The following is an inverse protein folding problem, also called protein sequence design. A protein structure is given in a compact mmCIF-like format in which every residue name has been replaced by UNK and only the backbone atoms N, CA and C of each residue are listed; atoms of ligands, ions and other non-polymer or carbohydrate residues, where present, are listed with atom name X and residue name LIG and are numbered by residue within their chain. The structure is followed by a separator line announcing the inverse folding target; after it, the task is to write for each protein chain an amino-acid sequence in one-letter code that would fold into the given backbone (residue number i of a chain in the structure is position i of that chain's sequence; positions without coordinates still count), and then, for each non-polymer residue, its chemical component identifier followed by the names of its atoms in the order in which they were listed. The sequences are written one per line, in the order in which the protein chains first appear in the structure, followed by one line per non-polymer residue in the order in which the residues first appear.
data_IF_064605404317
#
_entry.id   IF_064605404317
#
_cell.length_a   1.000
_cell.length_b   1.000
_cell.length_c   1.000
_cell.angle_alpha   90.00
_cell.angle_beta   90.00
_cell.angle_gamma   90.00
#
_symmetry.space_group_name_H-M   'P 1'
#
loop_
_entity.id
_entity.type
_entity.pdbx_description
1 polymer ?
#
# COMPACT_ATOMS: atom_id res chain seq x y z
N UNK A 1 -25.18 3.23 12.91
CA UNK A 1 -24.30 4.09 13.85
C UNK A 1 -23.43 2.26 14.24
N UNK A 2 -21.69 2.65 14.67
CA UNK A 2 -20.81 1.42 14.69
C UNK A 2 -21.32 1.91 17.01
N UNK A 3 -21.65 2.71 17.07
CA UNK A 3 -21.90 2.73 18.55
C UNK A 3 -22.87 2.12 19.08
N UNK A 4 -24.40 2.40 18.36
CA UNK A 4 -25.34 2.22 19.26
C UNK A 4 -24.75 0.59 18.82
N UNK A 5 -24.21 -0.10 17.98
CA UNK A 5 -23.44 -1.41 18.05
C UNK A 5 -23.08 -2.30 19.29
N UNK A 6 -22.34 -1.43 19.90
CA UNK A 6 -20.75 -1.93 20.49
C UNK A 6 -21.47 -1.57 22.28
N UNK A 7 -21.87 -0.25 22.74
CA UNK A 7 -21.81 0.81 23.44
C UNK A 7 -23.18 -0.32 24.89
N UNK A 8 -24.33 -0.72 24.65
CA UNK A 8 -24.90 -1.84 25.84
C UNK A 8 -24.52 -3.14 25.63
N UNK A 9 -23.43 -3.25 25.05
CA UNK A 9 -23.09 -5.09 25.11
C UNK A 9 -21.67 -5.35 26.49
N UNK A 10 -21.79 -6.15 26.52
CA UNK A 10 -20.85 -6.37 27.74
C UNK A 10 -19.87 -7.66 26.57
N UNK A 11 -18.64 -7.37 26.57
CA UNK A 11 -17.34 -7.88 25.69
C UNK A 11 -16.79 -8.89 26.29
N UNK A 12 -16.05 -10.07 26.39
CA UNK A 12 -14.94 -10.59 26.98
C UNK A 12 -13.81 -10.07 26.57
N UNK A 13 -13.23 -9.46 25.67
CA UNK A 13 -12.14 -8.64 25.13
C UNK A 13 -12.29 -7.64 24.43
N UNK A 14 -12.13 -6.04 24.98
CA UNK A 14 -11.66 -4.96 23.78
C UNK A 14 -10.35 -4.42 23.61
N UNK A 15 -9.75 -4.76 22.34
CA UNK A 15 -8.35 -4.25 22.03
C UNK A 15 -8.69 -2.77 21.27
N UNK A 16 -7.86 -1.78 22.20
CA UNK A 16 -7.56 -0.37 20.92
C UNK A 16 -6.60 -0.55 20.73
N UNK A 17 -6.46 -0.38 19.61
CA UNK A 17 -5.12 -0.30 18.81
C UNK A 17 -4.81 1.38 19.00
N UNK A 18 -5.96 2.47 18.83
CA UNK A 18 -4.99 3.63 19.14
C UNK A 18 -5.26 4.33 20.15
N UNK A 19 -5.07 3.73 21.39
CA UNK A 19 -4.98 4.20 22.77
C UNK A 19 -6.08 5.36 22.86
N UNK A 20 -7.40 5.38 22.41
CA UNK A 20 -7.86 6.51 22.76
C UNK A 20 -9.58 6.24 23.99
N UNK A 21 -9.76 7.22 24.47
CA UNK A 21 -10.83 6.86 25.69
C UNK A 21 -12.19 6.10 25.46
N UNK A 22 -12.26 6.00 23.77
CA UNK A 22 -13.52 5.51 23.34
C UNK A 22 -13.34 3.86 24.28
N UNK A 23 -12.59 3.01 23.91
CA UNK A 23 -12.58 1.67 24.82
C UNK A 23 -12.81 1.72 26.24
N UNK A 24 -12.63 3.09 26.68
CA UNK A 24 -13.30 3.27 28.68
C UNK A 24 -15.00 3.13 29.14
N UNK A 25 -15.32 3.59 27.89
CA UNK A 25 -16.86 3.69 27.64
C UNK A 25 -17.79 1.56 27.47
N UNK A 26 -16.48 0.48 27.05
CA UNK A 26 -17.44 -0.87 26.45
C UNK A 26 -17.33 -0.81 27.62
N UNK A 27 -18.33 -2.20 28.05
CA UNK A 27 -18.38 -3.12 29.31
C UNK A 27 -17.23 -4.18 28.42
N UNK A 28 -16.45 -4.80 29.79
CA UNK A 28 -15.84 -5.44 29.09
C UNK A 28 -15.40 -6.49 30.27
N UNK A 29 -15.12 -7.60 30.06
CA UNK A 29 -14.49 -8.47 31.07
C UNK A 29 -12.53 -8.12 31.08
N UNK A 30 -12.40 -7.72 29.74
CA UNK A 30 -10.85 -7.98 29.76
C UNK A 30 -10.53 -6.45 28.58
N UNK A 31 -9.85 -5.89 29.06
CA UNK A 31 -9.11 -4.65 27.85
C UNK A 31 -7.85 -4.57 27.69
N UNK A 32 -7.23 -4.61 26.64
CA UNK A 32 -6.06 -4.29 26.03
C UNK A 32 -5.67 -3.27 25.22
N UNK A 33 -4.43 -2.45 25.52
CA UNK A 33 -4.13 -0.97 25.03
C UNK A 33 -3.25 -0.98 24.42
N UNK A 34 -3.23 -0.11 23.05
CA UNK A 34 -1.74 -0.23 22.62
C UNK A 34 -1.30 0.92 23.13
N UNK A 35 -0.08 0.99 23.91
CA UNK A 35 0.97 1.92 24.37
C UNK A 35 2.10 2.35 23.25
N UNK A 36 1.87 3.73 22.84
CA UNK A 36 2.64 3.65 21.70
C UNK A 36 4.45 3.85 22.01
N UNK A 37 4.81 3.98 23.39
CA UNK A 37 6.04 4.26 23.81
C UNK A 37 6.48 3.21 23.83
N UNK A 38 5.60 1.93 24.71
CA UNK A 38 6.58 0.79 24.56
C UNK A 38 6.70 0.25 23.39
N UNK A 39 6.44 0.65 22.31
CA UNK A 39 6.39 -0.18 20.90
C UNK A 39 7.06 0.92 20.18
N UNK A 40 7.94 1.74 20.15
CA UNK A 40 8.62 2.92 19.56
C UNK A 40 9.66 2.59 18.74
N UNK A 41 10.19 1.32 18.85
CA UNK A 41 11.44 1.14 17.93
C UNK A 41 11.00 -0.32 16.94
N UNK A 42 9.58 -1.12 16.93
CA UNK A 42 9.63 -2.29 16.64
C UNK A 42 8.71 -1.84 15.40
N UNK A 43 8.66 -2.87 14.39
CA UNK A 43 7.74 -3.42 13.52
C UNK A 43 6.03 -2.89 13.94
N UNK A 44 5.24 -2.11 13.14
CA UNK A 44 4.41 -1.88 13.90
C UNK A 44 3.10 -3.69 13.83
N UNK A 45 3.32 -4.49 12.79
CA UNK A 45 2.58 -5.66 13.11
C UNK A 45 3.27 -6.46 14.35
N UNK A 46 4.89 -6.59 14.53
CA UNK A 46 5.10 -7.41 15.72
C UNK A 46 4.77 -6.07 16.92
N UNK A 47 4.38 -5.06 17.06
CA UNK A 47 4.07 -4.23 18.27
C UNK A 47 2.42 -4.38 18.40
N UNK A 48 1.44 -4.96 17.33
CA UNK A 48 0.17 -5.61 17.53
C UNK A 48 0.50 -7.07 17.74
N UNK A 49 1.26 -7.83 17.30
CA UNK A 49 1.01 -9.23 17.98
C UNK A 49 1.64 -9.47 19.55
N UNK A 50 2.54 -8.66 19.45
CA UNK A 50 2.74 -8.54 20.95
C UNK A 50 1.80 -8.13 21.97
N UNK A 51 0.89 -7.81 21.54
CA UNK A 51 -0.46 -7.45 22.40
C UNK A 51 -1.03 -8.55 22.52
N UNK A 52 -1.46 -9.27 21.61
CA UNK A 52 -2.56 -10.07 21.72
C UNK A 52 -1.80 -11.76 21.90
N UNK A 53 -0.09 -11.77 21.81
CA UNK A 53 0.42 -13.18 21.81
C UNK A 53 1.76 -12.89 21.45
N UNK A 54 2.61 -13.43 21.53
CA UNK A 54 4.23 -13.69 21.11
C UNK A 54 4.85 -13.56 19.68
N UNK A 55 3.68 -14.02 18.98
CA UNK A 55 4.66 -14.37 17.63
C UNK A 55 3.89 -13.19 16.60
N UNK A 56 4.63 -13.35 15.39
CA UNK A 56 4.29 -12.39 14.50
C UNK A 56 2.82 -13.32 13.54
N UNK A 57 1.87 -12.66 13.71
CA UNK A 57 0.68 -13.50 12.96
C UNK A 57 0.55 -12.38 11.94
N UNK A 58 0.69 -13.32 10.75
CA UNK A 58 0.43 -12.90 9.07
C UNK A 58 -0.90 -12.94 8.57
N UNK A 59 -1.57 -11.97 8.72
CA UNK A 59 -3.40 -12.41 8.39
C UNK A 59 -3.34 -13.47 7.09
N UNK A 60 -3.88 -15.01 7.12
CA UNK A 60 -4.27 -14.93 6.28
C UNK A 60 -5.80 -14.89 5.70
N UNK A 61 -5.36 -14.36 4.28
CA UNK A 61 -6.54 -13.32 4.00
C UNK A 61 -7.44 -14.77 2.63
N UNK A 62 -8.64 -15.02 3.19
CA UNK A 62 -9.58 -15.95 1.83
C UNK A 62 -10.61 -15.12 1.98
N UNK A 63 -10.87 -14.49 0.49
CA UNK A 63 -11.80 -14.34 -0.38
C UNK A 63 -12.91 -15.46 -0.87
N UNK A 64 -14.25 -15.63 -0.70
CA UNK A 64 -14.92 -16.79 -1.47
C UNK A 64 -15.53 -15.59 -2.45
N UNK A 65 -15.82 -15.64 -3.60
CA UNK A 65 -16.34 -14.52 -4.38
C UNK A 65 -17.64 -15.53 -5.32
N UNK A 66 -19.13 -15.47 -4.90
CA UNK A 66 -19.77 -16.10 -5.51
C UNK A 66 -20.76 -15.39 -6.76
N UNK A 67 -19.93 -14.14 -6.95
CA UNK A 67 -20.43 -13.74 -8.25
C UNK A 67 -18.75 -12.45 -8.39
N UNK A 68 -18.32 -12.78 -9.65
CA UNK A 68 -17.49 -12.43 -10.67
C UNK A 68 -17.87 -11.14 -11.14
N UNK A 69 -17.48 -9.91 -11.15
CA UNK A 69 -17.49 -8.60 -11.06
C UNK A 69 -17.17 -8.33 -12.59
N UNK A 70 -17.54 -7.08 -13.46
CA UNK A 70 -17.05 -6.76 -14.66
C UNK A 70 -15.55 -6.88 -14.95
N UNK A 71 -15.12 -6.46 -13.53
CA UNK A 71 -13.15 -5.96 -13.25
C UNK A 71 -12.91 -7.55 -13.23
N UNK A 72 -13.15 -8.15 -12.74
CA UNK A 72 -12.73 -9.23 -12.37
C UNK A 72 -12.40 -10.23 -13.87
N UNK A 73 -13.83 -10.27 -14.60
CA UNK A 73 -13.99 -10.37 -15.88
C UNK A 73 -12.71 -10.15 -16.72
N UNK A 74 -12.62 -8.13 -16.72
CA UNK A 74 -11.85 -8.03 -17.79
C UNK A 74 -9.96 -8.57 -17.30
N UNK A 75 -10.14 -8.36 -15.80
CA UNK A 75 -8.83 -8.99 -15.89
C UNK A 75 -8.14 -10.12 -16.19
N UNK A 76 -9.62 -11.47 -15.97
CA UNK A 76 -9.24 -12.54 -16.69
C UNK A 76 -8.95 -12.06 -17.94
N UNK A 77 -9.61 -11.66 -18.95
CA UNK A 77 -9.36 -11.47 -20.13
C UNK A 77 -8.07 -10.85 -20.92
N UNK A 78 -7.45 -10.32 -19.63
CA UNK A 78 -5.94 -9.40 -20.21
C UNK A 78 -4.89 -10.86 -19.71
N UNK A 79 -5.44 -11.80 -18.66
CA UNK A 79 -4.48 -12.87 -18.11
C UNK A 79 -4.39 -13.91 -19.26
N UNK A 80 -5.98 -14.06 -20.17
CA UNK A 80 -5.67 -15.33 -21.11
C UNK A 80 -4.84 -14.64 -22.47
N UNK A 81 -4.72 -13.33 -22.15
CA UNK A 81 -3.17 -13.00 -23.46
C UNK A 81 -1.93 -12.96 -23.34
N UNK A 82 -1.74 -14.10 -22.11
CA UNK A 82 -0.27 -13.92 -21.56
C UNK A 82 0.37 -12.68 -21.18
N UNK A 83 0.13 -11.52 -21.27
CA UNK A 83 0.19 -10.37 -20.96
C UNK A 83 0.71 -10.24 -19.18
N UNK A 84 1.82 -10.28 -18.73
CA UNK A 84 2.27 -9.32 -17.42
C UNK A 84 1.59 -8.26 -17.13
N UNK A 85 1.24 -8.43 -15.11
CA UNK A 85 0.25 -7.12 -14.75
C UNK A 85 1.12 -6.90 -13.81
N UNK A 86 1.22 -5.58 -14.17
CA UNK A 86 1.93 -4.69 -13.09
C UNK A 86 0.88 -3.33 -12.68
N UNK A 87 0.94 -3.70 -11.39
CA UNK A 87 0.19 -3.17 -10.31
C UNK A 87 0.77 -1.73 -9.72
N UNK A 88 0.41 -0.26 -9.76
CA UNK A 88 0.66 1.13 -9.82
C UNK A 88 -0.41 1.60 -9.26
N UNK A 89 0.19 1.53 -7.70
CA UNK A 89 -0.56 2.43 -6.59
C UNK A 89 -0.35 4.22 -6.12
N UNK A 90 -0.13 4.69 -7.19
CA UNK A 90 0.65 6.11 -7.21
C UNK A 90 0.27 7.33 -5.95
N UNK A 91 -0.94 6.89 -5.47
CA UNK A 91 -1.41 7.26 -4.06
C UNK A 91 -1.23 7.07 -2.65
N UNK A 92 -1.28 8.33 -1.48
CA UNK A 92 -1.01 7.89 -0.38
C UNK A 92 -2.48 8.24 0.32
N UNK A 93 -2.30 8.22 2.15
CA UNK A 93 -3.69 8.83 2.40
C UNK A 93 -3.15 10.11 2.83
N UNK A 94 -1.80 10.83 2.37
CA UNK A 94 -1.15 12.04 2.84
C UNK A 94 -0.12 12.58 1.40
N UNK A 95 -0.41 13.30 1.33
CA UNK A 95 0.31 14.34 -0.01
C UNK A 95 1.62 14.00 0.23
N UNK A 96 2.36 14.52 1.51
CA UNK A 96 4.02 14.32 2.21
C UNK A 96 4.20 12.61 1.50
N UNK A 97 3.84 11.63 2.22
CA UNK A 97 3.97 10.41 1.39
C UNK A 97 4.14 9.73 -0.55
N UNK A 98 3.74 10.88 -1.15
CA UNK A 98 2.87 10.30 -2.56
C UNK A 98 4.35 11.18 -3.46
N UNK A 99 5.19 9.49 -3.95
CA UNK A 99 5.85 10.46 -4.78
C UNK A 99 4.94 10.83 -6.49
N UNK A 100 5.39 11.73 -6.78
CA UNK A 100 5.47 12.90 -7.86
C UNK A 100 4.36 11.89 -8.98
N UNK A 101 3.19 12.03 -9.35
CA UNK A 101 2.41 11.15 -10.59
C UNK A 101 3.29 11.55 -11.42
N UNK A 102 3.99 12.87 -12.39
CA UNK A 102 4.91 12.54 -13.32
C UNK A 102 5.49 11.99 -13.55
N UNK A 103 6.00 11.69 -11.89
CA UNK A 103 7.54 10.50 -12.08
C UNK A 103 6.91 8.93 -12.00
N UNK A 104 5.63 8.45 -11.53
CA UNK A 104 4.96 7.23 -11.90
C UNK A 104 5.03 7.14 -13.62
N UNK A 105 4.47 7.84 -14.05
CA UNK A 105 4.44 8.00 -15.59
C UNK A 105 5.73 7.81 -16.25
N UNK A 106 6.82 8.80 -16.09
CA UNK A 106 8.00 8.32 -16.76
C UNK A 106 8.97 7.19 -16.13
N UNK A 107 8.15 6.34 -15.09
CA UNK A 107 8.90 5.17 -14.52
C UNK A 107 7.68 4.13 -15.61
N UNK A 108 6.52 4.20 -15.89
CA UNK A 108 6.15 3.27 -16.18
C UNK A 108 6.24 3.17 -17.98
N UNK A 109 6.66 4.27 -18.79
CA UNK A 109 7.05 4.83 -20.45
C UNK A 109 8.40 3.79 -20.28
N UNK A 110 9.25 4.02 -19.05
CA UNK A 110 10.88 3.47 -18.71
C UNK A 110 11.01 2.00 -18.99
N UNK A 111 10.22 1.84 -17.79
CA UNK A 111 10.05 -0.15 -17.38
C UNK A 111 9.36 -0.45 -18.98
N UNK A 112 8.33 0.17 -19.57
CA UNK A 112 7.41 -0.53 -21.10
C UNK A 112 8.70 -0.49 -22.12
N UNK A 113 9.53 0.05 -22.04
CA UNK A 113 10.32 0.18 -22.96
C UNK A 113 11.65 -1.39 -22.85
N UNK A 114 11.72 -1.78 -21.31
CA UNK A 114 12.54 -2.92 -21.18
C UNK A 114 11.95 -4.42 -22.00
N UNK A 115 12.49 -5.10 -22.08
CA UNK A 115 11.99 -6.47 -22.60
C UNK A 115 11.38 -7.53 -21.39
N UNK A 116 11.83 -7.06 -20.45
CA UNK A 116 11.28 -7.65 -19.53
C UNK A 116 9.71 -7.41 -19.00
N UNK A 117 9.37 -6.12 -19.60
CA UNK A 117 8.04 -5.44 -19.41
C UNK A 117 7.23 -5.01 -20.27
N UNK A 118 7.98 -5.47 -21.97
CA UNK A 118 7.36 -5.08 -23.30
C UNK A 118 6.06 -5.48 -23.50
N UNK A 119 5.73 -6.68 -22.93
CA UNK A 119 3.95 -7.43 -23.09
C UNK A 119 3.59 -7.21 -21.57
N UNK A 120 3.80 -6.27 -21.09
CA UNK A 120 3.47 -5.70 -19.78
C UNK A 120 1.86 -4.84 -19.47
N UNK A 121 1.12 -4.97 -19.28
CA UNK A 121 -0.09 -4.35 -19.09
C UNK A 121 0.33 -3.73 -17.56
N UNK A 122 -0.34 -2.01 -17.44
CA UNK A 122 -0.26 -1.60 -15.69
C UNK A 122 -1.13 -1.32 -15.30
N UNK A 123 -1.39 -1.65 -14.47
CA UNK A 123 -2.93 -1.49 -13.98
C UNK A 123 -2.77 -0.28 -13.04
N UNK A 124 -3.87 0.50 -12.79
CA UNK A 124 -3.14 2.14 -11.89
C UNK A 124 -4.60 1.84 -10.66
N UNK A 125 -4.01 1.48 -9.52
CA UNK A 125 -4.74 1.22 -8.43
C UNK A 125 -4.95 2.66 -7.25
N UNK A 126 -6.36 2.64 -6.77
CA UNK A 126 -6.23 3.99 -5.54
C UNK A 126 -8.13 3.50 -5.90
N UNK A 127 -8.08 4.71 -4.80
CA UNK A 127 -9.83 4.96 -4.01
C UNK A 127 -10.24 5.82 -4.84
N UNK A 128 -11.50 6.10 -5.27
CA UNK A 128 -12.60 6.69 -6.05
C UNK A 128 -11.81 8.26 -5.86
N UNK A 129 -11.58 8.56 -4.52
CA UNK A 129 -11.32 10.15 -3.84
C UNK A 129 -9.69 10.39 -4.28
N UNK A 130 -8.99 9.39 -4.50
CA UNK A 130 -7.34 9.74 -5.01
C UNK A 130 -7.73 9.85 -6.86
N UNK A 131 -8.42 9.60 -7.37
CA UNK A 131 -8.78 9.52 -9.27
C UNK A 131 -8.51 11.11 -9.67
N UNK A 132 -8.85 12.60 -8.88
CA UNK A 132 -8.53 13.44 -9.42
C UNK A 132 -6.79 14.13 -9.11
N UNK A 133 -6.13 13.17 -8.30
CA UNK A 133 -4.79 13.54 -7.83
C UNK A 133 -4.04 12.45 -9.20
N UNK A 134 -4.74 11.75 -9.94
CA UNK A 134 -3.91 11.08 -10.96
C UNK A 134 -4.49 11.14 -12.11
N UNK A 135 -4.53 12.63 -12.48
CA UNK A 135 -5.80 12.80 -13.78
C UNK A 135 -4.52 12.57 -14.89
N UNK A 136 -3.25 13.00 -14.59
CA UNK A 136 -2.35 13.42 -15.93
C UNK A 136 -1.71 11.60 -16.18
N UNK A 137 -2.19 11.05 -15.14
CA UNK A 137 -1.26 9.89 -15.75
C UNK A 137 -2.60 8.73 -16.00
N UNK A 138 -4.19 9.08 -16.01
CA UNK A 138 -4.75 8.50 -16.41
C UNK A 138 -5.91 8.78 -17.80
N UNK A 139 -5.55 10.51 -17.75
CA UNK A 139 -5.31 10.99 -19.04
C UNK A 139 -4.66 10.24 -20.46
N UNK A 140 -3.77 9.69 -20.22
CA UNK A 140 -2.77 8.66 -21.14
C UNK A 140 -2.97 7.80 -21.65
N UNK A 141 -3.56 8.13 -22.28
CA UNK A 141 -4.37 6.91 -23.82
C UNK A 141 -3.54 6.07 -24.15
N UNK A 142 -2.20 5.49 -23.39
CA UNK A 142 -1.45 4.46 -23.99
C UNK A 142 -2.40 3.01 -23.79
N UNK A 143 -2.25 2.18 -24.46
CA UNK A 143 -2.58 0.87 -24.73
C UNK A 143 -2.36 0.06 -23.53
N UNK A 144 -1.45 0.00 -22.99
CA UNK A 144 -0.88 -0.26 -21.80
C UNK A 144 -0.91 -0.29 -20.44
N UNK A 145 -1.72 0.86 -20.75
CA UNK A 145 -1.67 1.67 -18.95
C UNK A 145 -3.87 1.07 -19.03
N UNK A 146 -4.14 1.08 -17.63
CA UNK A 146 -5.78 0.34 -17.34
C UNK A 146 -5.78 1.25 -16.42
N UNK A 147 -7.22 2.02 -16.23
CA UNK A 147 -7.75 2.66 -14.95
C UNK A 147 -8.75 1.99 -14.33
N UNK A 148 -8.24 1.13 -12.89
CA UNK A 148 -9.01 0.85 -12.00
C UNK A 148 -9.48 1.74 -10.84
N UNK A 149 -9.16 2.78 -10.69
CA UNK A 149 -9.46 3.27 -9.75
C UNK A 149 -10.56 3.77 -9.70
N UNK A 150 -11.09 3.30 -7.77
CA UNK A 150 -12.55 3.65 -7.40
C UNK A 150 -13.06 2.69 -7.76
N UNK A 151 -12.39 1.12 -8.84
CA UNK A 151 -13.74 0.28 -9.50
C UNK A 151 -13.70 -1.09 -8.93
N UNK A 152 -12.72 -1.27 -8.17
CA UNK A 152 -13.22 -2.47 -7.70
C UNK A 152 -13.05 -2.83 -5.95
N UNK A 153 -13.25 -3.65 -5.33
CA UNK A 153 -13.31 -3.72 -3.70
C UNK A 153 -11.75 -4.01 -3.79
N UNK A 154 -11.63 -4.08 -2.15
CA UNK A 154 -10.19 -4.52 -2.05
C UNK A 154 -9.87 -6.17 -1.73
N UNK A 155 -10.93 -6.47 -1.60
CA UNK A 155 -11.29 -8.19 -1.73
C UNK A 155 -10.61 -8.45 -2.90
N UNK A 156 -11.47 -7.81 -4.45
CA UNK A 156 -10.88 -8.35 -5.52
C UNK A 156 -9.80 -7.79 -6.29
N UNK A 157 -9.30 -6.56 -5.49
CA UNK A 157 -7.82 -5.85 -5.50
C UNK A 157 -7.01 -6.93 -4.88
N UNK A 158 -7.43 -8.03 -4.13
CA UNK A 158 -6.02 -8.99 -3.27
C UNK A 158 -6.36 -10.20 -4.46
N UNK A 159 -7.39 -10.36 -4.96
CA UNK A 159 -7.44 -11.47 -6.07
C UNK A 159 -6.31 -10.95 -7.31
N UNK A 160 -6.65 -10.29 -7.69
CA UNK A 160 -5.88 -9.70 -8.64
C UNK A 160 -4.23 -9.58 -8.36
N UNK A 161 -3.76 -9.09 -7.26
CA UNK A 161 -2.36 -8.72 -6.84
C UNK A 161 -2.23 -10.43 -6.70
N UNK A 162 -2.73 -11.71 -6.48
CA UNK A 162 -2.37 -12.52 -6.20
C UNK A 162 -1.46 -13.53 -7.23
N UNK A 163 -2.65 -12.93 -8.49
CA UNK A 163 -2.12 -13.05 -10.25
C UNK A 163 -1.47 -12.49 -10.89
N UNK A 164 -0.90 -10.99 -10.24
CA UNK A 164 -0.03 -10.38 -11.04
C UNK A 164 1.39 -10.57 -10.57
N UNK A 165 1.95 -9.74 -11.44
CA UNK A 165 3.98 -9.94 -11.15
C UNK A 165 4.56 -8.99 -10.30
N UNK A 166 3.91 -8.23 -10.25
CA UNK A 166 4.93 -6.73 -9.36
C UNK A 166 3.72 -5.72 -9.13
N UNK A 167 4.02 -4.86 -7.95
CA UNK A 167 3.58 -4.38 -7.09
C UNK A 167 4.60 -3.26 -7.00
N UNK A 168 4.18 -1.69 -7.50
CA UNK A 168 5.00 -0.30 -7.26
C UNK A 168 4.01 0.36 -6.63
N UNK A 169 4.34 0.99 -5.38
CA UNK A 169 3.20 2.32 -4.93
C UNK A 169 3.93 3.06 -3.83
N UNK A 170 3.95 3.82 -3.18
CA UNK A 170 3.81 4.52 -1.80
C UNK A 170 3.47 3.65 -0.62
N UNK A 171 3.57 4.14 0.62
CA UNK A 171 3.84 3.71 1.47
C UNK A 171 2.27 3.94 1.94
N UNK A 172 1.10 2.89 2.01
CA UNK A 172 0.27 3.10 2.12
C UNK A 172 -0.38 1.20 2.54
N UNK A 173 -2.00 1.37 2.26
CA UNK A 173 -2.89 -0.12 2.44
C UNK A 173 -2.66 -1.03 1.55
N UNK A 174 -2.46 -0.57 0.31
CA UNK A 174 -2.36 -1.43 -0.75
C UNK A 174 -0.65 -2.09 -1.19
N UNK A 175 -0.13 -1.04 -0.60
CA UNK A 175 1.32 -1.59 -0.50
C UNK A 175 1.48 -3.03 0.05
N UNK A 176 0.83 -3.03 1.80
CA UNK A 176 0.61 -4.17 2.56
C UNK A 176 -0.14 -4.81 2.18
N UNK A 177 -1.04 -4.78 1.16
CA UNK A 177 -1.93 -5.83 0.80
C UNK A 177 -1.37 -6.47 -0.20
N UNK A 178 -0.23 -5.84 -0.87
CA UNK A 178 0.60 -6.76 -1.92
C UNK A 178 1.49 -7.82 -1.39
N UNK A 179 2.21 -7.01 -0.37
CA UNK A 179 2.93 -7.97 0.13
C UNK A 179 2.53 -9.14 1.10
N UNK A 180 1.36 -9.36 1.73
CA UNK A 180 0.35 -10.07 2.25
C UNK A 180 -0.46 -10.88 1.09
N UNK A 181 -0.19 -10.73 -0.12
CA UNK A 181 -0.93 -11.57 -1.14
C UNK A 181 0.85 -12.48 -2.03
N UNK A 182 1.50 -12.54 -1.11
CA UNK A 182 2.59 -12.74 -1.80
C UNK A 182 3.49 -12.47 -3.02
N UNK A 183 2.75 -10.78 -3.84
CA UNK A 183 3.14 -10.60 -4.96
C UNK A 183 4.40 -9.43 -4.52
N UNK A 184 5.36 -9.74 -5.56
CA UNK A 184 6.55 -8.91 -5.29
C UNK A 184 6.27 -7.36 -5.30
N UNK A 185 6.80 -7.22 -4.17
CA UNK A 185 6.02 -5.57 -3.52
C UNK A 185 6.95 -4.61 -3.56
N UNK A 186 7.33 -3.59 -4.10
CA UNK A 186 8.44 -1.95 -3.99
C UNK A 186 7.40 -0.99 -3.44
N UNK A 187 7.88 -0.62 -1.95
CA UNK A 187 7.32 0.31 -1.39
C UNK A 187 8.27 1.64 -1.57
N UNK A 188 7.78 2.67 -2.29
CA UNK A 188 8.43 3.76 -2.37
C UNK A 188 8.35 4.63 -0.87
N UNK A 189 9.44 5.13 -0.33
CA UNK A 189 8.85 5.61 1.04
C UNK A 189 9.87 7.33 0.96
N UNK A 190 9.11 7.56 1.54
CA UNK A 190 9.60 9.54 2.42
C UNK A 190 9.51 9.86 3.93
N UNK A 191 8.71 10.36 4.11
CA UNK A 191 8.64 10.32 5.92
C UNK A 191 7.56 9.65 6.53
N UNK A 192 8.02 8.34 6.59
CA UNK A 192 7.45 7.36 7.10
C UNK A 192 9.11 6.54 7.23
N UNK A 193 8.81 6.13 8.73
CA UNK A 193 9.81 4.95 9.48
C UNK A 193 9.55 3.76 9.00
N UNK A 194 10.69 3.45 8.00
CA UNK A 194 10.69 2.08 7.07
C UNK A 194 10.61 1.13 8.14
N UNK A 195 11.88 1.09 9.50
CA UNK A 195 11.45 0.20 10.12
C UNK A 195 10.29 0.21 11.04
N UNK A 196 9.46 0.95 10.75
CA UNK A 196 7.94 0.76 11.35
C UNK A 196 6.61 0.15 10.21
N UNK A 197 7.03 0.50 9.13
CA UNK A 197 6.09 0.31 8.29
C UNK A 197 6.59 -0.30 6.60
N UNK A 198 7.50 -0.66 6.51
CA UNK A 198 7.82 -1.21 5.84
C UNK A 198 7.12 -2.26 5.68
N UNK A 199 6.79 -3.40 4.27
CA UNK A 199 5.92 -4.22 4.02
C UNK A 199 6.56 -5.36 4.59
N UNK A 200 5.79 -6.77 4.84
CA UNK A 200 6.24 -7.80 5.11
C UNK A 200 5.85 -8.67 4.35
N UNK A 201 6.99 -9.49 4.06
CA UNK A 201 6.27 -10.34 2.95
C UNK A 201 8.21 -11.33 2.85
N UNK A 202 8.18 -12.18 1.82
CA UNK A 202 9.71 -12.90 1.10
C UNK A 202 10.12 -11.77 0.16
N UNK A 203 8.88 -11.36 -0.56
CA UNK A 203 9.59 -10.61 -1.78
C UNK A 203 9.29 -9.38 -1.78
N UNK A 204 9.92 -8.42 -0.66
CA UNK A 204 9.78 -7.04 -0.77
C UNK A 204 10.75 -6.37 -0.62
N UNK A 205 10.38 -4.81 -1.35
CA UNK A 205 11.74 -3.91 -1.28
C UNK A 205 11.01 -2.64 -1.05
N UNK A 206 12.33 -1.85 -0.46
CA UNK A 206 11.83 -0.65 0.03
C UNK A 206 12.43 0.33 -0.55
N UNK A 207 12.49 1.40 -1.26
CA UNK A 207 13.18 2.64 -1.92
C UNK A 207 12.38 3.49 -1.51
N UNK A 208 13.84 4.28 -0.85
CA UNK A 208 13.19 5.32 0.19
C UNK A 208 14.06 6.90 -0.69
N UNK A 209 13.54 7.85 0.08
CA UNK A 209 14.57 9.35 -0.04
C UNK A 209 15.83 9.07 0.59
N UNK A 210 16.88 10.14 0.10
CA UNK A 210 18.03 10.14 0.66
C UNK A 210 18.23 10.40 2.32
N UNK A 211 17.20 11.15 2.28
CA UNK A 211 16.68 11.88 3.44
C UNK A 211 15.92 11.13 4.71
N UNK A 212 16.26 11.19 5.90
CA UNK A 212 15.50 10.41 6.91
C UNK A 212 14.12 11.03 7.15
N UNK A 213 13.38 10.40 7.87
CA UNK A 213 12.07 11.12 7.80
C UNK A 213 12.00 12.02 9.13
N UNK A 214 13.09 12.13 9.69
CA UNK A 214 13.30 13.18 10.99
C UNK A 214 13.89 14.71 10.56
N UNK A 215 14.31 14.26 9.08
CA UNK A 215 15.28 15.61 8.76
C UNK A 215 13.79 16.16 7.29
N UNK A 216 13.22 14.85 7.21
CA UNK A 216 11.69 15.69 6.44
C UNK A 216 10.90 16.56 7.02
N UNK A 217 10.83 16.03 8.31
CA UNK A 217 9.37 17.08 8.68
C UNK A 217 9.92 17.13 10.43
N UNK A 218 11.30 17.19 10.90
CA UNK A 218 11.64 17.66 12.14
C UNK A 218 12.25 19.38 12.19
N UNK A 219 11.75 20.18 10.83
CA UNK A 219 12.86 21.28 10.32
C UNK A 219 11.45 22.04 11.36
N UNK A 220 11.98 23.37 11.85
CA UNK A 220 10.83 24.18 12.44
C UNK A 220 9.97 24.97 11.72
N UNK A 221 8.43 25.06 11.53
CA UNK A 221 7.57 25.61 10.88
C UNK A 221 7.22 24.45 10.03
N UNK A 222 7.42 23.13 10.45
CA UNK A 222 7.03 22.14 9.39
C UNK A 222 5.46 22.11 9.44
N UNK A 223 4.42 22.35 8.95
CA UNK A 223 2.76 22.06 8.76
C UNK A 223 2.43 20.48 7.81
N UNK A 224 1.96 19.73 8.06
CA UNK A 224 1.73 18.80 7.50
C UNK A 224 0.32 18.65 6.54
N UNK A 225 -0.36 19.49 6.80
CA UNK A 225 -1.67 20.06 6.33
C UNK A 225 -1.22 20.78 4.60
N UNK A 226 -0.28 21.59 4.72
CA UNK A 226 -0.21 22.53 3.88
C UNK A 226 1.29 22.31 3.72
N UNK A 227 2.01 21.02 3.11
CA UNK A 227 3.29 20.68 2.82
C UNK A 227 3.01 19.63 1.62
N UNK A 228 3.58 19.98 0.14
CA UNK A 228 3.85 19.24 -0.66
C UNK A 228 4.11 17.75 -0.75
N UNK A 229 4.12 17.04 -1.81
CA UNK A 229 5.19 15.74 -1.80
C UNK A 229 7.10 15.96 -1.19
N UNK A 230 6.86 15.05 -0.11
CA UNK A 230 8.26 15.03 0.41
C UNK A 230 9.19 14.12 -0.25
N UNK A 231 8.49 13.69 -1.28
CA UNK A 231 9.62 12.24 -1.73
C UNK A 231 9.91 13.21 -3.19
N UNK A 232 10.25 14.61 -3.81
CA UNK A 232 10.94 15.15 -4.31
C UNK A 232 12.30 14.42 -4.55
N UNK A 233 13.10 13.95 -3.20
CA UNK A 233 14.51 13.56 -3.90
C UNK A 233 14.70 12.40 -4.15
N UNK A 234 13.47 11.61 -4.42
CA UNK A 234 13.57 9.84 -4.96
C UNK A 234 13.63 9.89 -6.28
N UNK A 235 14.67 9.56 -7.39
CA UNK A 235 14.46 10.09 -8.32
C UNK A 235 14.36 9.49 -9.20
N UNK A 236 13.63 9.16 -10.79
CA UNK A 236 12.59 7.85 -11.38
C UNK A 236 13.65 7.19 -11.96
N UNK A 237 15.29 7.32 -12.09
CA UNK A 237 16.39 6.74 -12.57
C UNK A 237 16.85 5.62 -11.35
N UNK A 238 16.64 5.99 -10.16
CA UNK A 238 16.75 5.38 -8.73
C UNK A 238 15.93 4.77 -8.90
N UNK A 239 14.49 4.45 -8.39
CA UNK A 239 13.68 4.14 -8.65
C UNK A 239 13.31 2.82 -10.00
N UNK A 240 13.95 3.36 -11.40
CA UNK A 240 13.56 2.12 -12.52
C UNK A 240 14.89 1.29 -12.09
N UNK A 241 16.36 1.59 -11.50
CA UNK A 241 17.28 1.12 -11.38
C UNK A 241 16.82 -0.34 -10.32
N UNK A 242 16.68 0.18 -9.53
CA UNK A 242 16.69 -0.62 -8.53
C UNK A 242 15.24 -1.36 -8.94
N UNK A 243 14.31 -1.05 -9.58
CA UNK A 243 12.55 -2.22 -9.93
C UNK A 243 13.40 -3.12 -10.79
N UNK A 244 14.31 -3.22 -11.90
CA UNK A 244 15.08 -4.04 -12.71
C UNK A 244 15.60 -4.84 -11.71
N UNK A 245 16.23 -4.47 -11.18
CA UNK A 245 17.31 -5.12 -10.57
C UNK A 245 16.36 -6.36 -9.44
N UNK A 246 15.60 -5.84 -8.90
CA UNK A 246 14.81 -6.32 -7.96
C UNK A 246 13.65 -7.54 -8.56
N UNK A 247 13.00 -7.38 -9.71
CA UNK A 247 12.35 -7.75 -10.53
C UNK A 247 12.81 -9.18 -10.91
N UNK A 248 14.31 -9.16 -11.45
CA UNK A 248 15.13 -9.93 -12.29
C UNK A 248 15.64 -11.15 -11.13
N UNK A 249 15.74 -10.53 -9.78
CA UNK A 249 16.08 -10.90 -7.99
C UNK A 249 14.43 -12.32 -7.95
N UNK A 250 13.14 -12.00 -8.53
CA UNK A 250 12.18 -12.47 -7.61
C UNK A 250 11.85 -13.17 -8.80
N UNK A 251 12.09 -13.30 -9.77
CA UNK A 251 11.07 -13.50 -11.29
C UNK A 251 11.75 -15.31 -11.30
#
# INVERSE_FOLDING_TARGET
NLWQKVFLRYWDCVVDLRGSALSFFLFSKKRILYKTSIFSEIHKTQSISNLVGKEIFLPQINFDFKKKTTYLNYFEKLKRKNQNLILIAPCANWVGKTWPIDRFSKLIEKLKNEDVFSQSIFLILGSKEDKKNMKSLLDNKSSFITDFVGQISLAEMFVIMKQSRLFIGNDSGLMHLAALSELPTIGLFGPSDVKKYCPIGLKTLVIKTSKSYKELMGYEGFDAKNVGSLMKGLSVSEVFHKTLKFYREVK
#
